data_IF_815223203505
#
_entry.id   IF_815223203505
#
_cell.length_a   1.000
_cell.length_b   1.000
_cell.length_c   1.000
_cell.angle_alpha   90.00
_cell.angle_beta   90.00
_cell.angle_gamma   90.00
#
_symmetry.space_group_name_H-M   'P 1'
#
loop_
_entity.id
_entity.type
_entity.pdbx_description
1 polymer ?
#
# COMPACT_ATOMS: atom_id res chain seq x y z
N UNK A 1 -11.66 0.34 12.76
CA UNK A 1 -10.88 -0.56 13.50
C UNK A 1 -9.92 0.36 14.75
N UNK A 2 -9.23 1.01 14.05
CA UNK A 2 -8.00 1.48 15.07
C UNK A 2 -8.88 1.96 16.07
N UNK A 3 -9.78 2.23 16.35
CA UNK A 3 -10.54 3.00 17.70
C UNK A 3 -10.79 2.25 18.53
N UNK A 4 -11.46 0.65 17.62
CA UNK A 4 -11.16 -0.32 18.92
C UNK A 4 -10.42 -1.06 19.13
N UNK A 5 -8.91 -0.81 19.00
CA UNK A 5 -7.42 -1.69 18.90
C UNK A 5 -7.30 -2.72 18.20
N UNK A 6 -8.62 -3.08 16.78
CA UNK A 6 -8.56 -4.02 16.18
C UNK A 6 -7.32 -3.77 14.92
N UNK A 7 -6.32 -4.38 14.23
CA UNK A 7 -5.14 -4.08 13.61
C UNK A 7 -5.20 -5.46 13.01
N UNK A 8 -5.97 -5.53 11.67
CA UNK A 8 -5.72 -6.26 10.45
C UNK A 8 -4.38 -5.96 9.36
N UNK A 9 -3.57 -7.12 9.39
CA UNK A 9 -2.65 -7.09 8.34
C UNK A 9 -3.22 -7.99 7.05
N UNK A 10 -3.06 -7.19 6.28
CA UNK A 10 -3.42 -7.88 4.60
C UNK A 10 -3.24 -6.60 3.35
N UNK A 11 -4.08 -6.75 2.59
CA UNK A 11 -4.63 -6.25 1.13
C UNK A 11 -5.67 -5.74 0.90
N UNK A 12 -5.76 -4.57 0.33
CA UNK A 12 -7.46 -4.19 -0.26
C UNK A 12 -6.51 -4.32 -1.94
N UNK A 13 -8.05 -4.85 -2.39
CA UNK A 13 -7.93 -4.36 -4.08
C UNK A 13 -9.41 -4.14 -4.51
N UNK A 14 -9.33 -2.62 -5.10
CA UNK A 14 -10.21 -2.16 -6.09
C UNK A 14 -10.71 -2.31 -7.16
N UNK A 15 -11.44 -2.87 -7.55
CA UNK A 15 -12.25 -2.84 -9.33
C UNK A 15 -13.05 -2.37 -9.78
N UNK A 16 -13.58 -1.79 -10.84
CA UNK A 16 -14.62 -1.60 -11.54
C UNK A 16 -15.41 -2.81 -11.63
N UNK A 17 -16.89 -2.32 -10.88
CA UNK A 17 -18.10 -3.01 -11.50
C UNK A 17 -18.21 -2.64 -13.52
N UNK A 18 -19.28 -3.75 -13.65
CA UNK A 18 -19.64 -3.21 -15.13
C UNK A 18 -20.04 -1.88 -15.50
N UNK A 19 -20.58 -1.34 -14.51
CA UNK A 19 -21.22 -0.07 -14.40
C UNK A 19 -20.19 1.08 -14.09
N UNK A 20 -19.05 0.63 -13.54
CA UNK A 20 -17.79 1.54 -13.32
C UNK A 20 -17.79 1.38 -11.28
N UNK A 21 -18.63 0.98 -11.17
CA UNK A 21 -19.12 1.17 -9.49
C UNK A 21 -17.41 0.50 -8.71
N UNK A 22 -17.02 1.38 -7.85
CA UNK A 22 -15.63 0.77 -7.37
C UNK A 22 -16.23 -0.52 -6.23
N UNK A 23 -15.37 -1.88 -6.50
CA UNK A 23 -15.79 -2.52 -5.60
C UNK A 23 -14.27 -3.09 -4.70
N UNK A 24 -14.49 -3.22 -3.30
CA UNK A 24 -13.38 -3.75 -2.57
C UNK A 24 -13.14 -5.00 -2.04
N UNK A 25 -12.11 -5.83 -2.44
CA UNK A 25 -11.95 -7.22 -2.16
C UNK A 25 -10.43 -6.76 -1.78
N UNK A 26 -11.30 -7.37 0.04
CA UNK A 26 -10.40 -7.52 1.01
C UNK A 26 -9.23 -8.71 1.46
N UNK A 27 -8.46 -8.89 1.66
CA UNK A 27 -7.55 -9.86 2.26
C UNK A 27 -6.89 -9.70 3.63
N UNK A 28 -7.47 -10.00 4.39
CA UNK A 28 -7.21 -9.40 6.03
C UNK A 28 -6.75 -10.40 7.28
N UNK A 29 -5.32 -10.39 7.33
CA UNK A 29 -5.77 -11.39 8.86
C UNK A 29 -5.52 -10.97 10.39
N UNK A 30 -6.08 -11.53 11.33
CA UNK A 30 -6.41 -10.61 12.47
C UNK A 30 -6.25 -11.84 13.66
N UNK A 31 -6.20 -11.44 14.82
CA UNK A 31 -6.76 -11.87 16.07
C UNK A 31 -8.12 -12.81 15.99
N UNK A 32 -7.81 -13.87 16.15
CA UNK A 32 -8.94 -14.70 16.52
C UNK A 32 -9.90 -14.01 17.11
N UNK A 33 -9.44 -13.51 18.50
CA UNK A 33 -10.39 -12.95 19.33
C UNK A 33 -11.60 -11.58 18.57
N UNK A 34 -10.71 -10.80 17.95
CA UNK A 34 -11.06 -9.70 17.31
C UNK A 34 -12.16 -9.99 16.22
N UNK A 35 -12.52 -11.13 15.45
CA UNK A 35 -12.68 -12.05 14.25
C UNK A 35 -14.08 -11.32 14.65
N UNK A 36 -15.16 -11.40 15.76
CA UNK A 36 -16.67 -11.45 15.88
C UNK A 36 -16.66 -9.59 15.46
N UNK A 37 -15.84 -8.58 16.15
CA UNK A 37 -16.02 -7.45 16.24
C UNK A 37 -15.52 -6.66 14.67
N UNK A 38 -14.70 -7.23 14.27
CA UNK A 38 -14.09 -6.92 12.49
C UNK A 38 -15.89 -7.33 11.86
N UNK A 39 -16.13 -8.27 12.04
CA UNK A 39 -17.45 -8.57 11.23
C UNK A 39 -18.77 -7.38 11.41
N UNK A 40 -18.68 -7.37 12.76
CA UNK A 40 -19.86 -6.52 13.38
C UNK A 40 -19.54 -4.76 13.10
N UNK A 41 -18.29 -4.32 12.47
CA UNK A 41 -18.06 -3.31 12.02
C UNK A 41 -17.94 -2.97 10.24
N UNK A 42 -17.99 -3.82 9.90
CA UNK A 42 -17.40 -4.10 8.33
C UNK A 42 -19.43 -3.85 8.03
N UNK A 43 -20.03 -5.21 8.82
CA UNK A 43 -21.37 -5.12 8.51
C UNK A 43 -22.51 -3.36 8.78
N UNK A 44 -21.92 -3.04 10.04
CA UNK A 44 -22.23 -1.83 10.31
C UNK A 44 -22.30 -0.75 9.08
N UNK A 45 -21.11 -0.57 8.56
CA UNK A 45 -20.14 0.22 7.51
C UNK A 45 -21.08 0.12 6.27
N UNK A 46 -21.20 -1.33 5.44
CA UNK A 46 -21.85 -1.56 4.53
C UNK A 46 -23.31 -1.34 4.79
N UNK A 47 -24.09 -1.60 5.62
CA UNK A 47 -25.52 -1.28 5.60
C UNK A 47 -25.85 -0.25 6.28
N UNK A 48 -24.26 1.01 6.56
CA UNK A 48 -25.24 2.42 6.85
C UNK A 48 -26.27 2.84 5.85
N UNK A 49 -25.68 3.07 4.61
CA UNK A 49 -26.80 3.70 3.49
C UNK A 49 -27.65 2.72 2.79
N UNK A 50 -28.69 2.89 3.21
CA UNK A 50 -29.77 2.71 2.04
C UNK A 50 -29.58 0.48 2.44
N UNK A 51 -29.32 -0.05 3.51
CA UNK A 51 -29.22 -1.23 4.12
C UNK A 51 -30.59 -2.20 3.98
N UNK A 52 -31.19 -1.61 3.79
CA UNK A 52 -32.97 -2.43 3.27
C UNK A 52 -33.42 -2.59 2.33
N UNK A 53 -32.37 -1.88 1.17
CA UNK A 53 -32.66 -2.11 -0.53
C UNK A 53 -32.64 -3.31 -0.61
N UNK A 54 -33.72 -3.67 -1.78
CA UNK A 54 -33.87 -4.95 -2.29
C UNK A 54 -32.53 -5.78 -2.73
N UNK A 55 -32.24 -7.14 -1.98
CA UNK A 55 -30.88 -7.59 -2.16
C UNK A 55 -29.88 -7.31 -1.22
N UNK A 56 -29.73 -6.23 -0.80
CA UNK A 56 -28.77 -5.77 0.52
C UNK A 56 -28.05 -7.19 1.08
N UNK A 57 -28.97 -7.64 2.00
CA UNK A 57 -28.40 -9.08 2.66
C UNK A 57 -27.33 -10.31 1.22
N UNK A 58 -27.84 -10.21 0.61
CA UNK A 58 -26.36 -11.04 -0.41
C UNK A 58 -25.31 -9.87 -1.35
N UNK A 59 -25.50 -8.74 -1.53
CA UNK A 59 -24.74 -7.99 -2.62
C UNK A 59 -23.89 -6.94 -1.69
N UNK A 60 -24.33 -6.29 0.04
CA UNK A 60 -23.69 -5.44 -0.01
C UNK A 60 -22.27 -5.60 0.68
N UNK A 61 -21.76 -6.80 1.43
CA UNK A 61 -20.80 -7.51 1.69
C UNK A 61 -20.43 -8.78 2.21
N UNK A 62 -19.47 -9.36 1.64
CA UNK A 62 -19.55 -11.10 1.83
C UNK A 62 -18.01 -11.25 2.90
N UNK A 63 -18.36 -11.79 4.16
CA UNK A 63 -17.08 -12.19 4.97
C UNK A 63 -16.83 -13.61 4.65
N UNK A 64 -16.07 -14.06 4.27
CA UNK A 64 -15.74 -15.62 4.24
C UNK A 64 -14.37 -15.74 5.35
N UNK A 65 -14.49 -16.73 5.82
CA UNK A 65 -13.15 -17.29 6.73
C UNK A 65 -12.26 -18.31 5.38
N UNK A 66 -10.66 -18.01 5.82
CA UNK A 66 -9.35 -18.73 4.79
C UNK A 66 -9.68 -20.15 4.90
N UNK A 67 -9.97 -20.51 3.90
CA UNK A 67 -9.23 -22.19 3.77
C UNK A 67 -8.84 -22.68 3.10
N UNK A 68 -7.49 -23.12 4.00
CA UNK A 68 -6.46 -23.46 3.49
C UNK A 68 -6.55 -24.36 1.97
N UNK A 69 -7.39 -25.22 2.31
CA UNK A 69 -7.85 -27.16 1.97
C UNK A 69 -8.07 -25.91 0.25
N UNK A 70 -8.84 -24.79 0.24
CA UNK A 70 -9.72 -24.31 -0.83
C UNK A 70 -8.13 -23.20 -1.48
N UNK A 71 -7.38 -22.94 -1.54
CA UNK A 71 -6.57 -22.22 -2.06
C UNK A 71 -5.55 -21.16 -0.98
N UNK A 72 -4.28 -20.60 -1.34
CA UNK A 72 -3.44 -19.87 -0.03
C UNK A 72 -4.21 -18.80 -0.33
N UNK A 73 -4.16 -17.38 0.59
CA UNK A 73 -4.20 -16.31 0.67
C UNK A 73 -3.58 -15.71 -0.41
N UNK A 74 -2.14 -15.89 -0.51
CA UNK A 74 -1.29 -15.51 -1.52
C UNK A 74 -1.70 -15.75 -2.66
N UNK A 75 -2.27 -17.00 -3.23
CA UNK A 75 -3.07 -17.04 -4.40
C UNK A 75 -4.52 -16.51 -5.14
N UNK A 76 -4.91 -16.09 -3.67
CA UNK A 76 -6.09 -15.48 -3.90
C UNK A 76 -5.52 -13.50 -4.01
N UNK A 77 -4.57 -13.24 -3.70
CA UNK A 77 -4.26 -11.68 -3.60
C UNK A 77 -3.85 -11.74 -5.31
N UNK A 78 -2.56 -12.77 -5.50
CA UNK A 78 -2.19 -12.60 -7.01
C UNK A 78 -3.01 -12.76 -8.17
N UNK A 79 -4.44 -13.72 -7.90
CA UNK A 79 -5.11 -13.61 -8.64
C UNK A 79 -5.65 -12.33 -9.25
N UNK A 80 -6.23 -11.43 -8.37
CA UNK A 80 -6.95 -10.11 -8.49
C UNK A 80 -5.82 -9.48 -9.03
N UNK A 81 -4.37 -9.19 -8.72
CA UNK A 81 -3.13 -8.76 -9.01
C UNK A 81 -2.90 -8.82 -10.51
N UNK A 82 -3.23 -10.12 -10.90
CA UNK A 82 -2.65 -10.77 -12.11
C UNK A 82 -4.36 -9.78 -13.20
N UNK A 83 -5.22 -10.07 -12.74
CA UNK A 83 -6.31 -9.68 -13.49
C UNK A 83 -6.48 -8.23 -13.71
N UNK A 84 -6.18 -7.02 -13.09
CA UNK A 84 -5.96 -6.39 -13.04
C UNK A 84 -4.74 -5.46 -13.86
N UNK A 85 -3.69 -6.51 -13.93
CA UNK A 85 -2.63 -5.93 -14.44
C UNK A 85 -2.06 -6.34 -16.11
N UNK A 86 -2.30 -7.86 -15.79
CA UNK A 86 -1.80 -8.94 -17.42
C UNK A 86 -3.12 -9.08 -18.27
N UNK A 87 -4.51 -9.42 -17.05
CA UNK A 87 -5.44 -9.66 -17.85
C UNK A 87 -5.66 -11.17 -18.03
N UNK A 88 -4.82 -11.86 -18.11
CA UNK A 88 -4.86 -13.60 -18.44
C UNK A 88 -5.81 -14.13 -18.14
N UNK A 89 -6.73 -14.49 -16.72
CA UNK A 89 -8.18 -14.42 -16.19
C UNK A 89 -8.70 -13.53 -16.34
N UNK A 90 -9.24 -12.88 -17.24
CA UNK A 90 -9.98 -12.22 -17.54
C UNK A 90 -10.73 -13.23 -18.97
N UNK A 91 -12.09 -14.05 -18.32
CA UNK A 91 -12.32 -14.92 -18.82
C UNK A 91 -13.03 -13.76 -20.28
N UNK A 92 -12.60 -14.54 -21.25
CA UNK A 92 -13.60 -13.66 -22.85
C UNK A 92 -14.31 -12.76 -22.37
N UNK A 93 -14.51 -11.30 -22.59
CA UNK A 93 -15.52 -10.72 -21.83
C UNK A 93 -16.68 -11.19 -22.65
N UNK A 94 -17.62 -11.08 -22.29
CA UNK A 94 -19.58 -11.51 -23.37
C UNK A 94 -19.27 -10.80 -24.69
N UNK A 95 -18.44 -9.80 -25.19
CA UNK A 95 -17.89 -9.35 -26.02
C UNK A 95 -16.78 -9.65 -27.28
N UNK A 96 -15.75 -10.66 -26.37
CA UNK A 96 -14.57 -11.47 -26.53
C UNK A 96 -13.43 -10.03 -27.05
N UNK A 97 -13.56 -9.53 -25.84
CA UNK A 97 -12.31 -8.43 -25.77
C UNK A 97 -10.93 -8.78 -25.05
N UNK A 98 -9.90 -8.12 -25.34
CA UNK A 98 -8.34 -8.58 -25.46
C UNK A 98 -8.06 -8.17 -23.92
N UNK A 99 -7.83 -9.38 -23.57
CA UNK A 99 -7.37 -9.19 -21.80
C UNK A 99 -6.32 -8.00 -21.57
N UNK A 100 -5.33 -7.38 -23.02
CA UNK A 100 -4.90 -6.44 -22.65
C UNK A 100 -5.41 -5.05 -23.05
N UNK A 101 -6.37 -4.84 -23.57
CA UNK A 101 -7.24 -3.69 -23.71
C UNK A 101 -8.20 -3.51 -22.35
N UNK A 102 -8.78 -4.77 -21.43
CA UNK A 102 -9.40 -4.76 -20.10
C UNK A 102 -8.40 -3.99 -19.30
N UNK A 103 -7.12 -4.34 -19.04
CA UNK A 103 -6.45 -4.05 -18.00
C UNK A 103 -5.95 -3.00 -18.07
N UNK A 104 -6.00 -2.02 -19.54
CA UNK A 104 -6.23 -1.08 -19.57
C UNK A 104 -6.99 0.04 -19.44
N UNK A 105 -8.16 -0.32 -19.75
CA UNK A 105 -9.89 0.19 -18.88
C UNK A 105 -9.48 0.13 -17.18
N UNK A 106 -9.28 -0.48 -16.45
CA UNK A 106 -9.06 -0.82 -15.67
C UNK A 106 -7.91 0.68 -14.83
N UNK A 107 -6.98 0.51 -15.60
CA UNK A 107 -5.83 1.59 -15.44
C UNK A 107 -6.17 2.71 -15.32
N UNK A 108 -6.66 3.05 -16.25
CA UNK A 108 -7.80 3.95 -17.10
C UNK A 108 -8.88 4.88 -15.82
N UNK A 109 -9.74 3.81 -15.75
CA UNK A 109 -10.63 4.14 -14.62
C UNK A 109 -9.98 4.30 -13.24
N UNK A 110 -8.98 3.51 -12.59
CA UNK A 110 -8.66 3.95 -11.52
C UNK A 110 -7.68 5.36 -11.72
N UNK A 111 -7.12 5.77 -12.94
CA UNK A 111 -6.47 7.22 -12.84
C UNK A 111 -7.49 7.93 -13.28
N UNK A 112 -8.52 8.29 -13.51
CA UNK A 112 -9.48 9.51 -13.85
C UNK A 112 -10.03 9.54 -12.60
N UNK A 113 -10.55 8.48 -11.85
CA UNK A 113 -10.98 8.54 -10.24
C UNK A 113 -10.49 8.83 -8.89
N UNK A 114 -8.49 8.39 -9.33
CA UNK A 114 -8.16 8.86 -8.43
C UNK A 114 -8.02 7.72 -7.14
N UNK A 115 -8.42 6.09 -7.73
CA UNK A 115 -8.89 5.53 -6.91
C UNK A 115 -6.69 4.45 -7.39
N UNK A 116 -6.82 4.04 -5.93
CA UNK A 116 -5.34 3.03 -5.84
C UNK A 116 -5.92 1.77 -5.86
N UNK A 117 -5.98 1.14 -7.21
CA UNK A 117 -6.09 0.16 -6.95
C UNK A 117 -5.72 -1.32 -5.99
N UNK A 118 -3.98 -1.04 -5.65
CA UNK A 118 -3.66 -1.98 -4.56
C UNK A 118 -2.87 -1.26 -3.46
N UNK A 119 -3.76 -1.96 -2.42
CA UNK A 119 -3.12 -0.65 -0.88
C UNK A 119 -2.82 -2.23 0.26
N UNK A 120 -1.95 -2.10 0.49
CA UNK A 120 -1.34 -3.43 1.71
C UNK A 120 -1.80 -2.80 3.15
N UNK A 121 -2.10 -3.18 3.79
CA UNK A 121 -3.33 -2.78 5.13
C UNK A 121 -2.17 -3.31 6.00
N UNK A 122 -1.53 -2.58 6.79
CA UNK A 122 -1.42 -2.79 8.31
C UNK A 122 0.44 -3.04 8.12
N UNK A 123 1.33 -3.74 8.65
CA UNK A 123 3.16 -3.78 8.41
C UNK A 123 3.48 -2.39 8.43
N UNK A 124 4.47 -3.31 8.75
CA UNK A 124 6.03 -2.22 8.00
C UNK A 124 5.69 -1.63 6.64
N UNK A 125 6.33 -0.33 6.49
CA UNK A 125 5.84 0.92 5.13
C UNK A 125 6.58 -0.03 3.81
N UNK A 126 6.42 0.01 2.76
CA UNK A 126 7.17 0.11 1.47
C UNK A 126 8.11 0.88 1.27
N UNK A 127 7.51 2.04 1.52
CA UNK A 127 8.89 3.45 1.23
C UNK A 127 9.85 3.08 1.92
N UNK A 128 9.91 2.50 3.52
CA UNK A 128 11.45 2.34 3.73
C UNK A 128 11.87 1.54 3.42
N UNK A 129 11.20 -0.01 3.21
CA UNK A 129 11.96 -1.07 2.20
C UNK A 129 12.28 -0.28 0.91
N UNK A 130 12.07 0.28 0.63
CA UNK A 130 12.56 1.05 -0.79
C UNK A 130 13.52 2.19 -0.49
N UNK A 131 13.94 2.42 0.11
CA UNK A 131 15.14 3.37 0.56
C UNK A 131 16.32 2.74 1.37
N UNK A 132 15.93 1.83 2.03
CA UNK A 132 17.27 0.64 2.41
C UNK A 132 17.80 0.38 1.08
N UNK A 133 16.96 -0.31 0.25
CA UNK A 133 18.03 -0.39 -1.16
C UNK A 133 18.48 0.53 -2.13
N UNK A 134 18.47 1.78 -1.45
CA UNK A 134 19.09 2.79 -2.28
C UNK A 134 20.59 3.19 -1.62
N UNK A 135 20.47 2.46 -0.08
CA UNK A 135 21.97 2.61 0.29
C UNK A 135 22.92 1.67 0.10
N UNK A 136 24.30 2.12 -0.07
CA UNK A 136 25.04 0.94 -0.08
C UNK A 136 25.82 0.91 1.50
N UNK A 137 26.39 -0.30 1.26
CA UNK A 137 26.82 -1.30 2.70
C UNK A 137 27.07 -0.29 3.69
N UNK A 138 26.79 0.17 4.90
CA UNK A 138 27.37 1.33 6.03
C UNK A 138 28.26 0.33 6.55
N UNK A 139 29.29 1.47 7.09
CA UNK A 139 30.64 0.62 8.15
C UNK A 139 29.77 0.41 9.28
N UNK A 140 29.01 0.33 10.31
CA UNK A 140 28.67 -0.47 11.37
C UNK A 140 27.53 -1.68 11.05
N UNK A 141 27.99 -3.13 11.07
CA UNK A 141 27.26 -3.83 10.22
C UNK A 141 26.10 -4.52 11.09
N UNK A 142 26.31 -4.18 12.34
CA UNK A 142 24.93 -4.65 13.37
C UNK A 142 23.51 -3.50 13.80
N UNK A 143 24.12 -2.02 13.06
CA UNK A 143 23.18 -1.09 12.68
C UNK A 143 21.95 -1.96 12.37
N UNK A 144 20.47 -1.09 13.01
CA UNK A 144 19.38 -1.71 12.31
C UNK A 144 19.34 -1.44 10.78
N UNK A 145 19.59 0.06 10.47
CA UNK A 145 19.36 -0.17 9.00
C UNK A 145 20.14 -0.40 8.45
N UNK A 146 21.36 -0.93 8.46
CA UNK A 146 22.68 -2.09 7.93
C UNK A 146 21.29 -3.32 8.01
N UNK A 147 20.96 -3.86 8.99
CA UNK A 147 20.19 -5.20 9.32
C UNK A 147 18.89 -4.96 8.24
N UNK A 148 18.52 -3.90 8.14
CA UNK A 148 16.97 -3.69 7.11
C UNK A 148 17.78 -3.43 6.15
N UNK A 149 18.95 -2.90 5.33
CA UNK A 149 19.32 -2.95 4.14
C UNK A 149 19.93 -4.79 3.74
N UNK A 150 20.14 -5.35 4.11
CA UNK A 150 20.50 -6.65 3.89
C UNK A 150 19.37 -7.26 3.81
N UNK A 151 18.27 -7.67 4.61
CA UNK A 151 17.31 -8.08 4.51
C UNK A 151 16.76 -7.58 2.94
N UNK A 152 16.19 -6.08 2.85
CA UNK A 152 15.73 -5.20 1.61
C UNK A 152 16.07 -6.15 0.58
N UNK A 153 17.26 -6.45 0.08
CA UNK A 153 18.45 -6.45 -0.78
C UNK A 153 18.36 -7.98 -0.88
N UNK A 154 18.10 -8.82 -0.06
CA UNK A 154 18.09 -10.11 -0.05
C UNK A 154 16.94 -11.09 -0.14
N UNK A 155 16.03 -9.65 -0.15
CA UNK A 155 14.33 -9.75 -0.12
C UNK A 155 13.46 -10.82 0.44
N UNK A 156 14.50 -10.41 1.79
CA UNK A 156 13.97 -10.88 2.83
C UNK A 156 12.62 -10.33 3.72
N UNK A 157 12.04 -10.54 2.80
CA UNK A 157 10.55 -8.91 3.81
C UNK A 157 10.25 -9.38 4.76
N UNK A 158 10.19 -10.67 5.57
CA UNK A 158 9.92 -11.20 7.14
C UNK A 158 10.82 -10.86 7.99
N UNK A 159 12.03 -10.71 7.70
CA UNK A 159 13.08 -10.57 8.28
C UNK A 159 12.95 -8.99 8.65
N UNK A 160 12.76 -8.44 7.33
CA UNK A 160 12.39 -6.56 7.51
C UNK A 160 11.02 -6.29 8.42
N UNK A 161 10.08 -7.26 8.38
CA UNK A 161 9.34 -6.79 9.05
C UNK A 161 9.32 -7.47 10.41
N UNK A 162 10.30 -7.69 10.86
CA UNK A 162 10.41 -8.63 12.70
C UNK A 162 11.22 -7.20 12.95
N UNK A 163 12.07 -7.13 11.80
CA UNK A 163 12.95 -6.09 12.17
C UNK A 163 12.67 -4.58 12.75
N UNK A 164 11.21 -4.25 12.03
CA UNK A 164 10.49 -2.96 12.12
C UNK A 164 9.16 -3.36 13.03
N UNK A 165 9.83 -3.96 13.89
CA UNK A 165 8.36 -4.38 15.48
C UNK A 165 7.73 -5.30 15.13
N UNK A 166 7.20 -5.90 13.87
CA UNK A 166 6.49 -7.17 13.55
C UNK A 166 4.70 -6.48 12.81
N UNK A 167 3.96 -6.88 12.61
CA UNK A 167 2.85 -6.58 11.67
C UNK A 167 2.25 -5.52 12.53
N UNK A 168 2.03 -5.77 14.15
CA UNK A 168 0.96 -5.05 15.02
C UNK A 168 1.85 -3.95 15.98
N UNK A 169 2.88 -3.15 15.22
CA UNK A 169 3.76 -2.67 15.65
C UNK A 169 3.20 -1.17 15.55
N UNK A 170 2.79 -0.02 15.77
CA UNK A 170 2.08 1.11 15.38
C UNK A 170 2.94 2.17 14.70
N UNK A 171 2.50 3.08 14.21
CA UNK A 171 3.65 3.58 13.02
C UNK A 171 4.64 4.96 13.73
N UNK A 172 4.06 4.63 15.13
CA UNK A 172 5.00 6.30 15.70
C UNK A 172 6.02 5.33 16.44
N UNK A 173 5.76 3.47 16.54
CA UNK A 173 7.09 3.01 17.29
C UNK A 173 7.55 2.22 16.68
N UNK A 174 7.88 2.43 14.77
CA UNK A 174 8.36 1.75 14.05
C UNK A 174 9.89 2.21 14.66
N UNK A 175 10.91 0.90 14.41
CA UNK A 175 12.14 1.50 14.70
C UNK A 175 13.15 2.15 14.20
N UNK A 176 12.69 2.06 12.53
CA UNK A 176 13.35 2.71 11.69
C UNK A 176 12.21 3.63 10.78
N UNK A 177 12.58 5.41 10.48
CA UNK A 177 11.47 6.01 10.44
C UNK A 177 11.78 6.86 9.00
N UNK A 178 11.08 7.58 8.03
CA UNK A 178 11.45 8.56 7.08
C UNK A 178 11.41 9.51 7.25
N UNK A 179 12.89 10.19 6.86
CA UNK A 179 13.27 11.20 7.36
C UNK A 179 12.63 12.01 6.01
N UNK A 180 11.65 13.19 6.10
CA UNK A 180 11.69 14.49 5.42
C UNK A 180 12.49 15.65 5.59
N UNK A 181 12.71 16.37 3.98
CA UNK A 181 13.26 17.56 3.80
C UNK A 181 12.14 18.43 2.94
N UNK A 182 12.54 19.74 3.40
CA UNK A 182 11.71 20.77 2.92
C UNK A 182 12.41 21.69 1.09
N UNK A 183 11.64 21.67 0.58
CA UNK A 183 11.83 22.22 -0.58
C UNK A 183 12.13 23.65 -0.34
N UNK A 184 13.57 24.12 -0.26
CA UNK A 184 13.86 25.60 -0.14
C UNK A 184 15.06 26.05 -1.27
N UNK A 185 14.60 27.42 -1.34
CA UNK A 185 15.78 27.63 -2.09
C UNK A 185 16.63 28.22 -1.53
N UNK A 186 17.95 27.61 -1.95
CA UNK A 186 19.21 27.51 -0.91
C UNK A 186 20.26 29.31 -0.69
N UNK A 187 19.47 29.50 -1.56
CA UNK A 187 19.91 31.21 -1.78
C UNK A 187 19.04 32.01 -0.84
N UNK A 188 17.83 32.20 -0.82
CA UNK A 188 17.17 32.84 -0.61
C UNK A 188 16.21 32.82 0.78
N UNK A 189 16.54 30.93 1.67
CA UNK A 189 16.02 30.08 2.66
C UNK A 189 14.33 30.39 2.36
N UNK A 190 13.86 30.54 1.47
CA UNK A 190 12.87 30.54 1.04
C UNK A 190 11.93 29.08 0.68
N UNK A 191 11.10 28.66 1.07
CA UNK A 191 10.16 27.43 0.29
C UNK A 191 9.81 28.03 -1.02
N UNK A 192 10.56 26.56 -1.91
CA UNK A 192 10.18 26.94 -3.28
C UNK A 192 8.64 26.67 -3.65
N UNK A 193 8.37 27.36 -4.46
CA UNK A 193 6.29 26.97 -4.94
C UNK A 193 6.77 25.59 -6.18
N UNK A 194 5.31 25.33 -6.54
CA UNK A 194 5.21 24.80 -7.82
C UNK A 194 4.99 25.14 -8.73
N UNK A 195 4.56 24.54 -10.07
CA UNK A 195 4.41 25.38 -10.74
C UNK A 195 2.68 26.26 -10.90
N UNK A 196 1.96 25.77 -9.88
CA UNK A 196 0.77 26.17 -9.40
C UNK A 196 0.82 27.42 -8.68
N UNK A 197 1.82 27.91 -7.81
CA UNK A 197 2.12 28.88 -6.61
C UNK A 197 1.96 28.31 -5.53
N UNK A 198 2.11 27.00 -5.12
CA UNK A 198 1.37 26.52 -3.92
C UNK A 198 3.08 25.92 -3.18
N UNK A 199 3.04 26.13 -2.08
CA UNK A 199 4.48 25.66 -1.37
C UNK A 199 4.64 24.12 -1.82
N UNK A 200 5.92 23.57 -2.32
CA UNK A 200 5.91 22.46 -2.30
C UNK A 200 6.23 21.60 -1.31
N UNK A 201 5.41 20.83 -1.64
CA UNK A 201 5.53 19.10 -0.40
C UNK A 201 7.07 18.74 0.02
N UNK A 202 6.81 18.34 1.23
CA UNK A 202 8.16 18.36 1.16
C UNK A 202 8.84 16.42 0.87
N UNK A 203 9.78 16.27 0.53
CA UNK A 203 10.48 15.18 -0.09
C UNK A 203 10.69 14.20 0.45
N UNK A 204 10.91 13.31 0.38
CA UNK A 204 12.00 12.19 0.93
C UNK A 204 13.57 12.63 1.27
N UNK A 205 13.61 12.84 2.44
CA UNK A 205 15.57 13.10 2.14
C UNK A 205 16.27 11.19 2.93
N UNK A 206 15.62 10.45 3.39
CA UNK A 206 15.73 9.41 3.71
C UNK A 206 15.84 9.01 4.82
N UNK A 207 16.18 7.84 5.68
CA UNK A 207 15.82 6.95 7.09
C UNK A 207 16.64 7.35 8.63
N UNK A 208 15.57 7.51 9.10
CA UNK A 208 16.26 7.50 10.92
C UNK A 208 16.10 6.53 11.66
N UNK A 209 17.25 6.32 12.25
CA UNK A 209 17.11 5.16 13.75
C UNK A 209 17.85 5.62 14.61
N UNK A 210 16.94 5.64 15.68
CA UNK A 210 18.21 5.85 17.01
C UNK A 210 18.61 7.06 16.84
N UNK A 211 18.09 8.50 16.25
CA UNK A 211 18.66 9.78 16.24
C UNK A 211 19.99 10.22 15.22
N UNK A 212 20.47 8.79 14.37
CA UNK A 212 21.06 8.72 13.31
C UNK A 212 20.48 8.90 11.90
N UNK A 213 20.64 9.59 11.21
CA UNK A 213 19.91 10.31 9.94
C UNK A 213 21.07 9.60 9.04
N UNK A 214 20.28 9.14 7.56
CA UNK A 214 20.90 8.72 6.44
C UNK A 214 20.02 9.25 5.40
N UNK A 215 21.51 10.26 4.14
CA UNK A 215 20.87 10.54 3.22
C UNK A 215 20.76 9.41 2.48
N UNK A 216 19.78 8.89 1.81
CA UNK A 216 19.15 7.70 0.61
C UNK A 216 18.86 8.46 -0.66
N UNK A 217 18.96 9.51 -0.61
CA UNK A 217 18.94 10.62 -1.71
C UNK A 217 19.86 11.46 -2.24
N UNK A 218 21.27 11.41 -2.62
CA UNK A 218 22.12 12.04 -2.24
C UNK A 218 22.27 13.20 -3.71
N UNK A 219 21.37 12.57 -4.93
CA UNK A 219 21.65 13.05 -5.83
C UNK A 219 20.29 14.14 -6.25
N UNK A 220 20.13 15.48 -6.84
CA UNK A 220 19.10 15.53 -7.33
C UNK A 220 19.21 16.05 -8.82
N UNK A 221 17.72 15.79 -9.30
CA UNK A 221 17.91 15.82 -10.68
C UNK A 221 16.87 17.32 -11.12
N UNK A 222 17.14 17.70 -12.35
CA UNK A 222 16.42 18.83 -12.94
C UNK A 222 16.27 18.66 -14.19
N UNK A 223 14.93 18.79 -14.26
CA UNK A 223 14.53 18.46 -16.04
C UNK A 223 14.29 20.13 -16.74
N UNK A 224 15.18 20.37 -17.67
CA UNK A 224 15.01 20.75 -18.91
C UNK A 224 14.41 20.60 -19.68
N UNK A 225 14.55 21.52 -20.60
CA UNK A 225 14.06 21.19 -22.25
C UNK A 225 15.48 20.94 -22.71
N UNK A 226 15.16 19.82 -23.75
CA UNK A 226 16.34 19.99 -24.91
C UNK A 226 16.54 21.01 -25.44
N UNK A 227 17.64 20.97 -25.23
CA UNK A 227 18.09 22.33 -26.38
C UNK A 227 18.10 22.12 -28.07
#
# INVERSE_FOLDING_TARGET
LNRQGIRPYGFRVAEPHHDGTPHWHLLLFIKGSDEQSLKDIFTHYAFEEEGDEEGADKHRITIVKIDPNKGSATGYIAKYISKNIDGEDIDIGVYGENPSEAARRIETWASIWGIRQFQQIGGAGVSIWRELRRLTPLEDPESLIELGRKAADDSKWDEYMKLMGGHDCARKDRPIKLVYKESVDISTGVLKENQYGEIKAQSIYGLEHDNVRINTRPHTWEISRAS
#
